data_IF_785025952392
#
_entry.id   IF_785025952392
#
_cell.length_a   1.000
_cell.length_b   1.000
_cell.length_c   1.000
_cell.angle_alpha   90.00
_cell.angle_beta   90.00
_cell.angle_gamma   90.00
#
_symmetry.space_group_name_H-M   'P 1'
#
loop_
_entity.id
_entity.type
_entity.pdbx_description
1 polymer ?
#
# COMPACT_ATOMS: atom_id res chain seq x y z
N UNK A 1 8.52 31.50 4.67
CA UNK A 1 8.02 29.93 4.00
C UNK A 1 6.91 29.86 3.64
N UNK A 2 6.62 28.39 3.10
CA UNK A 2 5.85 28.37 1.50
C UNK A 2 4.55 28.05 2.53
N UNK A 3 3.18 28.30 2.07
CA UNK A 3 2.01 28.39 2.96
C UNK A 3 2.24 26.65 3.26
N UNK A 4 2.31 25.75 2.17
CA UNK A 4 2.48 24.43 2.83
C UNK A 4 3.14 23.92 4.06
N UNK A 5 4.18 24.49 4.22
CA UNK A 5 5.08 24.64 5.14
C UNK A 5 4.50 25.13 7.10
N UNK A 6 3.88 26.14 6.56
CA UNK A 6 2.79 26.77 7.63
C UNK A 6 2.11 25.81 7.90
N UNK A 7 1.26 24.90 6.71
CA UNK A 7 0.16 24.70 7.60
C UNK A 7 0.57 22.72 7.75
N UNK A 8 1.75 22.36 7.23
CA UNK A 8 1.90 21.24 8.29
C UNK A 8 3.17 21.42 9.69
N UNK A 9 2.83 22.70 9.98
CA UNK A 9 3.63 22.87 10.95
C UNK A 9 2.78 22.11 12.35
N UNK A 10 3.83 21.13 13.02
CA UNK A 10 2.73 20.43 14.15
C UNK A 10 3.47 21.39 15.32
N UNK A 11 2.22 21.99 15.95
CA UNK A 11 2.22 22.72 17.35
C UNK A 11 1.85 22.09 18.52
N UNK A 12 1.55 21.27 18.52
CA UNK A 12 1.44 20.32 19.89
C UNK A 12 0.72 18.76 19.39
N UNK A 13 1.41 18.21 20.48
CA UNK A 13 0.45 17.00 20.08
C UNK A 13 -0.14 16.56 21.75
N UNK A 14 -1.40 15.37 21.93
CA UNK A 14 -1.91 14.86 22.66
C UNK A 14 -0.73 13.72 23.00
N UNK A 15 -0.06 13.31 24.36
CA UNK A 15 0.73 12.00 25.10
C UNK A 15 -0.31 10.65 24.92
N UNK A 16 0.25 9.94 25.69
CA UNK A 16 -0.22 8.70 25.49
C UNK A 16 -1.70 8.77 27.11
N UNK A 17 -1.13 9.99 28.33
CA UNK A 17 -2.14 10.03 29.29
C UNK A 17 -3.21 11.21 29.10
N UNK A 18 -3.44 11.53 27.70
CA UNK A 18 -3.91 12.50 26.99
C UNK A 18 -3.41 14.19 28.07
N UNK A 19 -2.25 14.14 27.89
CA UNK A 19 -2.24 15.86 28.33
C UNK A 19 -1.29 16.42 27.01
N UNK A 20 -1.75 17.48 26.56
CA UNK A 20 -1.38 18.35 25.24
C UNK A 20 -0.13 18.96 26.13
N UNK A 21 0.76 18.74 25.18
CA UNK A 21 2.17 19.22 24.70
C UNK A 21 2.51 20.54 23.73
N UNK A 22 3.15 21.18 23.94
CA UNK A 22 3.00 22.66 23.16
C UNK A 22 4.77 22.57 22.93
N UNK A 23 5.46 22.51 23.69
CA UNK A 23 7.24 22.47 23.63
C UNK A 23 7.43 21.36 23.19
N UNK A 24 8.61 21.80 22.45
CA UNK A 24 9.62 21.38 21.19
C UNK A 24 10.10 19.75 21.63
N UNK A 25 10.49 20.00 23.49
CA UNK A 25 11.29 18.72 23.45
C UNK A 25 9.94 17.48 23.76
N UNK A 26 8.79 18.17 24.63
CA UNK A 26 7.35 17.05 24.46
C UNK A 26 7.44 16.65 22.94
N UNK A 27 7.29 17.43 21.96
CA UNK A 27 6.39 16.55 21.09
C UNK A 27 7.70 15.75 20.00
N UNK A 28 8.89 16.05 20.62
CA UNK A 28 10.10 14.87 20.08
C UNK A 28 10.07 13.57 20.50
N UNK A 29 9.80 14.01 22.19
CA UNK A 29 9.69 12.56 22.79
C UNK A 29 8.47 11.94 22.53
N UNK A 30 7.56 11.92 22.30
CA UNK A 30 5.97 11.93 21.96
C UNK A 30 6.17 11.27 20.74
N UNK A 31 6.76 11.92 19.86
CA UNK A 31 7.05 10.94 18.39
C UNK A 31 8.06 10.18 18.47
N UNK A 32 9.01 10.20 19.44
CA UNK A 32 10.67 9.29 19.20
C UNK A 32 9.98 8.10 19.79
N UNK A 33 9.30 7.89 20.61
CA UNK A 33 8.29 6.79 22.26
C UNK A 33 7.26 6.13 20.80
N UNK A 34 6.21 7.06 20.04
CA UNK A 34 5.50 6.10 19.44
C UNK A 34 6.08 5.72 18.37
N UNK A 35 7.13 6.14 17.62
CA UNK A 35 7.75 5.66 15.98
C UNK A 35 9.04 3.89 16.85
N UNK A 36 9.13 4.33 18.34
CA UNK A 36 10.07 3.36 19.16
C UNK A 36 8.81 2.24 19.14
N UNK A 37 7.82 2.42 20.21
CA UNK A 37 6.92 1.01 19.77
C UNK A 37 6.36 0.51 18.78
N UNK A 38 6.07 1.61 17.54
CA UNK A 38 5.59 1.09 16.22
C UNK A 38 6.60 -0.13 15.92
N UNK A 39 7.98 0.19 16.12
CA UNK A 39 8.75 -0.39 14.99
C UNK A 39 9.47 -1.86 15.87
N UNK A 40 9.35 -1.47 17.18
CA UNK A 40 9.90 -3.03 18.11
C UNK A 40 8.95 -3.88 17.82
N UNK A 41 9.52 -5.17 17.37
CA UNK A 41 9.08 -6.83 17.30
C UNK A 41 8.63 -7.12 18.45
N UNK A 42 7.08 -7.61 18.24
CA UNK A 42 6.66 -8.64 19.39
C UNK A 42 7.14 -9.96 19.40
N UNK A 43 8.02 -10.77 18.71
CA UNK A 43 8.61 -11.53 18.54
C UNK A 43 7.46 -12.83 18.43
N UNK A 44 6.81 -12.66 17.27
CA UNK A 44 5.56 -13.21 16.78
C UNK A 44 6.11 -15.22 17.00
N UNK A 45 4.92 -15.57 17.00
CA UNK A 45 5.09 -17.26 17.57
C UNK A 45 4.61 -18.31 16.34
N UNK A 46 3.40 -17.96 15.33
CA UNK A 46 2.96 -18.22 14.62
C UNK A 46 3.34 -18.64 13.15
N UNK A 47 5.04 -18.04 13.16
CA UNK A 47 5.57 -17.38 11.58
C UNK A 47 5.74 -18.64 10.77
N UNK A 48 6.28 -19.95 11.67
CA UNK A 48 6.16 -21.43 11.04
C UNK A 48 5.39 -21.93 10.43
N UNK A 49 4.17 -21.76 11.12
CA UNK A 49 2.43 -22.47 10.61
C UNK A 49 2.13 -21.92 9.44
N UNK A 50 1.85 -20.44 9.13
CA UNK A 50 1.67 -19.37 8.24
C UNK A 50 2.60 -19.83 7.11
N UNK A 51 3.76 -19.89 6.75
CA UNK A 51 4.96 -20.08 5.78
C UNK A 51 4.70 -21.27 5.58
N UNK A 52 4.36 -22.13 6.26
CA UNK A 52 4.08 -23.77 5.38
C UNK A 52 3.11 -23.65 4.84
N UNK A 53 1.88 -23.14 4.67
CA UNK A 53 0.90 -23.04 3.73
C UNK A 53 1.43 -22.54 2.69
N UNK A 54 2.59 -21.99 2.08
CA UNK A 54 2.75 -21.12 1.11
C UNK A 54 3.39 -22.47 0.14
N UNK A 55 3.57 -22.90 -0.99
CA UNK A 55 3.82 -23.69 -1.60
C UNK A 55 5.48 -22.57 -2.31
N UNK A 56 6.07 -23.71 -2.69
CA UNK A 56 7.59 -23.60 -2.97
C UNK A 56 7.49 -22.95 -4.78
N UNK A 57 7.42 -21.96 -4.97
CA UNK A 57 7.55 -21.02 -6.11
C UNK A 57 8.81 -20.60 -7.04
N UNK A 58 9.56 -20.49 -6.36
CA UNK A 58 10.82 -20.07 -7.19
C UNK A 58 11.41 -20.99 -7.44
N UNK A 59 11.50 -20.85 -8.48
CA UNK A 59 12.58 -21.84 -9.48
C UNK A 59 13.74 -21.91 -9.16
N UNK A 60 14.93 -22.95 -9.86
CA UNK A 60 16.34 -22.89 -9.70
C UNK A 60 16.83 -21.70 -11.07
N UNK A 61 16.08 -21.73 -12.07
CA UNK A 61 16.75 -20.29 -13.31
C UNK A 61 16.36 -19.27 -12.25
N UNK A 62 15.04 -18.67 -11.46
CA UNK A 62 14.61 -17.60 -10.84
C UNK A 62 15.48 -17.23 -9.99
N UNK A 63 15.97 -18.22 -9.22
CA UNK A 63 17.23 -17.98 -8.19
C UNK A 63 18.75 -17.85 -8.88
N UNK A 64 19.18 -18.37 -10.03
CA UNK A 64 20.16 -17.98 -10.85
C UNK A 64 20.50 -16.60 -11.38
N UNK A 65 18.91 -16.19 -11.80
CA UNK A 65 18.67 -14.71 -12.23
C UNK A 65 18.86 -13.79 -10.70
N UNK A 66 18.84 -14.27 -9.69
CA UNK A 66 18.60 -13.38 -8.93
C UNK A 66 20.08 -12.81 -7.87
N UNK A 67 20.66 -13.94 -8.06
CA UNK A 67 21.77 -14.24 -7.76
C UNK A 67 22.78 -14.03 -8.13
N UNK A 68 22.77 -14.10 -9.68
CA UNK A 68 23.49 -13.49 -10.79
C UNK A 68 24.59 -12.44 -10.15
N UNK A 69 26.00 -12.28 -10.63
CA UNK A 69 26.79 -11.28 -10.66
C UNK A 69 26.12 -9.75 -10.94
N UNK A 70 25.71 -8.99 -10.11
CA UNK A 70 25.07 -7.30 -10.66
C UNK A 70 26.18 -6.68 -11.66
N UNK A 71 25.73 -6.30 -12.43
CA UNK A 71 26.38 -5.50 -13.83
C UNK A 71 26.37 -3.78 -13.62
N UNK A 72 26.74 -3.11 -13.98
CA UNK A 72 27.49 -1.69 -14.07
C UNK A 72 25.71 -1.10 -15.25
N UNK A 73 25.29 -2.04 -15.86
CA UNK A 73 24.30 -1.41 -16.35
C UNK A 73 22.47 -1.29 -16.02
N UNK A 74 23.15 -2.35 -14.68
CA UNK A 74 21.74 -2.68 -13.76
C UNK A 74 21.79 -0.92 -12.77
N UNK A 75 22.78 -0.86 -12.46
CA UNK A 75 23.13 0.60 -11.64
C UNK A 75 22.40 1.52 -12.57
N UNK A 76 23.07 2.13 -13.78
CA UNK A 76 22.53 3.26 -14.41
C UNK A 76 21.43 2.80 -14.53
N UNK A 77 20.25 1.90 -14.89
CA UNK A 77 19.39 1.75 -15.31
C UNK A 77 18.12 2.38 -14.17
N UNK A 78 18.70 1.55 -12.81
CA UNK A 78 18.30 1.71 -11.32
C UNK A 78 18.30 3.41 -11.59
N UNK A 79 19.34 4.13 -10.97
CA UNK A 79 19.52 5.57 -10.74
C UNK A 79 18.91 6.20 -12.50
N UNK A 80 18.88 6.04 -13.53
CA UNK A 80 17.48 6.86 -14.10
C UNK A 80 16.31 6.39 -14.25
N UNK A 81 15.81 5.66 -13.79
CA UNK A 81 14.59 5.08 -13.35
C UNK A 81 13.69 5.63 -11.87
N UNK A 82 14.66 6.54 -11.21
CA UNK A 82 14.47 7.24 -10.42
C UNK A 82 13.99 8.49 -10.68
N UNK A 83 12.52 8.84 -10.47
CA UNK A 83 11.84 10.42 -10.58
C UNK A 83 13.07 11.43 -10.11
N UNK A 84 13.27 12.07 -10.94
CA UNK A 84 14.16 13.36 -10.86
C UNK A 84 13.83 14.51 -9.57
N UNK A 85 12.68 14.40 -9.33
CA UNK A 85 12.40 15.08 -8.16
C UNK A 85 11.63 14.62 -6.93
N UNK A 86 11.91 13.15 -6.63
CA UNK A 86 12.08 12.76 -5.62
C UNK A 86 12.76 13.34 -4.45
N UNK A 87 12.32 13.57 -3.48
CA UNK A 87 12.54 13.90 -2.20
C UNK A 87 13.70 13.38 -1.18
N UNK A 88 14.80 13.75 -0.95
CA UNK A 88 16.02 13.53 -0.83
C UNK A 88 16.12 12.70 0.61
N UNK A 89 17.12 11.63 1.06
CA UNK A 89 17.33 11.45 2.20
C UNK A 89 17.82 12.83 3.21
N UNK A 90 18.64 11.82 4.41
CA UNK A 90 19.42 12.93 5.27
C UNK A 90 20.72 13.63 4.79
N UNK A 91 21.13 13.16 3.61
CA UNK A 91 22.34 14.07 2.88
C UNK A 91 21.84 14.99 2.30
N UNK A 92 20.61 15.46 2.26
CA UNK A 92 19.83 16.15 1.13
C UNK A 92 20.21 15.90 -0.34
N UNK A 93 20.69 14.95 -0.90
CA UNK A 93 20.93 14.71 -2.51
C UNK A 93 19.63 14.10 -3.02
N UNK A 94 19.45 15.19 -4.24
CA UNK A 94 17.93 14.67 -4.79
C UNK A 94 18.22 13.29 -5.99
N UNK A 95 17.70 12.86 -6.43
CA UNK A 95 17.71 12.04 -7.91
C UNK A 95 18.22 12.78 -8.86
N UNK A 96 17.90 14.15 -9.01
CA UNK A 96 18.34 14.94 -10.18
C UNK A 96 19.84 15.04 -10.07
N UNK A 97 19.98 15.61 -8.80
CA UNK A 97 22.00 15.28 -8.77
C UNK A 97 22.70 14.38 -9.31
N UNK A 98 22.31 13.05 -9.09
CA UNK A 98 22.92 12.05 -9.19
C UNK A 98 22.76 11.36 -10.66
N UNK A 99 22.03 12.33 -11.51
CA UNK A 99 21.42 11.75 -12.88
C UNK A 99 22.42 13.07 -13.63
N UNK A 100 22.45 14.17 -13.45
CA UNK A 100 23.09 15.30 -14.09
C UNK A 100 24.84 15.44 -13.66
N UNK A 101 25.28 14.71 -12.54
CA UNK A 101 26.43 14.68 -12.84
C UNK A 101 27.31 13.54 -12.89
N UNK A 102 26.30 12.56 -13.73
CA UNK A 102 26.52 11.17 -13.81
C UNK A 102 27.97 10.79 -14.10
N UNK A 103 28.43 12.07 -15.26
CA UNK A 103 30.30 12.06 -16.22
C UNK A 103 31.04 12.20 -14.81
N UNK A 104 30.87 12.85 -13.27
CA UNK A 104 31.77 13.13 -12.57
C UNK A 104 31.65 12.09 -11.61
N UNK A 105 30.16 11.82 -11.16
CA UNK A 105 30.36 10.68 -9.89
C UNK A 105 29.73 9.11 -10.12
N UNK A 106 29.68 8.86 -11.57
CA UNK A 106 28.87 8.02 -11.39
C UNK A 106 29.52 6.48 -11.09
N UNK A 107 31.17 6.56 -11.87
CA UNK A 107 31.91 5.39 -11.33
C UNK A 107 31.63 4.74 -9.45
N UNK A 108 32.27 6.02 -8.83
CA UNK A 108 31.65 6.05 -7.58
C UNK A 108 31.13 5.52 -6.87
N UNK A 109 29.67 6.05 -7.32
CA UNK A 109 28.19 5.33 -7.50
C UNK A 109 28.46 4.10 -7.82
N UNK A 110 28.53 3.48 -9.26
CA UNK A 110 28.50 1.99 -9.59
C UNK A 110 29.16 1.08 -8.70
N UNK A 111 30.69 1.81 -8.20
CA UNK A 111 31.79 1.00 -7.71
C UNK A 111 30.92 0.59 -5.79
N UNK A 112 30.42 1.24 -5.43
CA UNK A 112 29.73 1.45 -4.14
C UNK A 112 28.40 0.43 -4.14
N UNK A 113 27.70 0.70 -5.25
CA UNK A 113 26.57 -0.38 -5.45
C UNK A 113 27.11 -1.46 -5.33
N UNK A 114 27.89 -2.35 -6.49
CA UNK A 114 28.25 -3.38 -7.06
C UNK A 114 29.14 -4.18 -5.81
N UNK A 115 29.79 -2.97 -4.69
CA UNK A 115 30.35 -3.73 -3.78
C UNK A 115 29.59 -4.20 -2.61
N UNK A 116 28.23 -3.17 -2.39
CA UNK A 116 27.34 -3.65 -1.41
C UNK A 116 26.55 -5.02 -2.01
N UNK A 117 26.14 -5.16 -3.13
CA UNK A 117 25.77 -6.06 -3.75
C UNK A 117 26.52 -7.74 -4.36
N UNK A 118 27.53 -7.44 -4.47
CA UNK A 118 28.54 -8.39 -5.19
C UNK A 118 29.67 -8.98 -3.93
N UNK A 119 29.94 -8.08 -2.79
CA UNK A 119 31.08 -8.55 -1.93
C UNK A 119 30.52 -8.25 -0.53
N UNK A 120 29.42 -8.15 -0.22
CA UNK A 120 28.24 -7.88 0.74
C UNK A 120 29.01 -6.85 1.73
N UNK A 121 29.55 -5.53 1.07
CA UNK A 121 30.17 -4.62 1.83
C UNK A 121 29.06 -4.03 2.61
N UNK A 122 28.79 -3.09 3.94
CA UNK A 122 27.97 -2.95 4.93
C UNK A 122 27.25 -1.48 4.30
N UNK A 123 25.80 -1.86 4.09
CA UNK A 123 24.99 -1.17 3.96
C UNK A 123 24.48 0.45 4.58
N UNK A 124 24.97 0.10 5.86
CA UNK A 124 24.90 1.28 7.21
C UNK A 124 25.04 2.30 6.93
N UNK A 125 26.33 2.56 6.49
CA UNK A 125 26.68 4.12 5.71
C UNK A 125 25.45 4.78 5.39
N UNK A 126 25.03 4.40 4.60
CA UNK A 126 24.11 4.50 3.37
C UNK A 126 22.49 4.88 3.56
N UNK A 127 21.83 3.81 4.72
CA UNK A 127 20.72 3.50 5.23
C UNK A 127 20.41 4.00 6.29
N UNK A 128 20.85 5.53 6.53
CA UNK A 128 19.95 6.47 7.66
C UNK A 128 18.91 7.17 7.03
N UNK A 129 17.74 7.23 7.74
CA UNK A 129 16.57 7.74 6.85
C UNK A 129 15.91 9.02 7.69
N UNK A 130 15.38 9.36 6.91
CA UNK A 130 14.46 10.41 7.83
C UNK A 130 12.78 10.06 7.65
N UNK A 131 11.97 10.22 8.91
CA UNK A 131 10.72 10.01 8.77
C UNK A 131 10.05 11.44 8.90
N UNK A 132 9.24 11.74 7.36
CA UNK A 132 8.81 12.47 7.21
C UNK A 132 7.03 12.59 7.58
N UNK A 133 6.47 13.83 8.81
CA UNK A 133 5.13 13.18 9.29
C UNK A 133 4.09 14.13 7.80
N UNK A 134 3.23 13.24 7.88
CA UNK A 134 2.07 14.00 6.18
C UNK A 134 1.14 13.99 6.93
N UNK A 135 0.26 15.22 7.35
CA UNK A 135 -0.96 15.59 8.03
C UNK A 135 -2.18 14.54 7.44
N UNK A 136 -3.04 13.16 7.56
CA UNK A 136 -4.10 13.19 7.26
C UNK A 136 -5.35 14.39 7.49
N UNK A 137 -5.17 14.71 8.25
CA UNK A 137 -6.47 15.54 8.71
C UNK A 137 -5.90 16.84 8.14
N UNK A 138 -6.79 18.33 8.62
CA UNK A 138 -6.17 19.42 8.50
C UNK A 138 -5.61 19.95 9.92
N UNK A 139 -6.13 19.60 10.99
CA UNK A 139 -5.11 19.54 12.32
C UNK A 139 -4.93 18.38 12.78
N UNK A 140 -3.44 17.64 12.89
CA UNK A 140 -3.33 16.75 13.29
C UNK A 140 -3.02 17.01 15.09
N UNK A 141 -3.20 15.97 15.70
CA UNK A 141 -3.32 15.98 17.45
C UNK A 141 -2.78 15.38 17.84
N UNK A 142 -2.46 14.19 17.01
CA UNK A 142 -2.25 12.69 17.40
C UNK A 142 -1.13 12.25 16.30
N UNK A 143 -0.34 11.44 17.31
CA UNK A 143 0.59 10.47 16.32
C UNK A 143 -0.07 9.74 15.13
N UNK A 144 -1.04 8.92 15.47
CA UNK A 144 -2.09 8.23 14.21
C UNK A 144 -2.50 9.00 12.88
N UNK A 145 -3.10 10.46 13.47
CA UNK A 145 -3.26 11.26 12.45
C UNK A 145 -1.87 11.74 11.07
N UNK A 146 -1.14 11.47 11.25
CA UNK A 146 -0.07 11.71 10.49
C UNK A 146 0.43 10.54 9.69
N UNK A 147 1.00 10.34 8.56
CA UNK A 147 1.51 9.49 7.47
C UNK A 147 2.78 9.93 7.60
N UNK A 148 3.18 8.21 7.93
CA UNK A 148 5.12 8.12 8.22
C UNK A 148 5.97 8.06 6.59
N UNK A 149 6.50 8.96 6.15
CA UNK A 149 6.92 8.62 4.64
C UNK A 149 8.28 8.75 5.14
N UNK A 150 9.19 7.81 5.07
CA UNK A 150 10.54 7.34 4.73
C UNK A 150 11.35 7.88 3.73
N UNK A 151 12.19 8.80 4.00
CA UNK A 151 12.88 9.74 2.86
C UNK A 151 14.41 9.30 3.39
N UNK A 152 14.81 7.91 2.80
CA UNK A 152 16.12 6.89 2.01
C UNK A 152 16.90 8.17 1.44
N UNK A 153 18.11 8.52 1.53
CA UNK A 153 19.42 8.62 1.17
C UNK A 153 19.32 7.79 -0.63
N UNK A 154 19.06 8.87 -1.50
CA UNK A 154 19.54 8.44 -2.96
C UNK A 154 20.37 7.15 -3.31
N UNK A 155 21.46 6.76 -3.14
CA UNK A 155 22.31 5.82 -2.95
C UNK A 155 22.03 4.93 -2.28
N UNK A 156 21.36 4.75 -1.12
CA UNK A 156 20.37 3.73 -0.76
C UNK A 156 19.86 2.74 -1.87
N UNK A 157 18.50 4.06 -2.01
CA UNK A 157 17.76 3.80 -3.49
C UNK A 157 18.22 3.26 -4.61
N UNK A 158 19.30 3.60 -5.04
CA UNK A 158 19.70 2.73 -6.06
C UNK A 158 19.81 1.37 -5.67
N UNK A 159 20.46 1.18 -4.83
CA UNK A 159 20.82 0.01 -4.15
C UNK A 159 19.17 -1.31 -4.43
N UNK A 160 18.40 -0.36 -3.37
CA UNK A 160 16.90 -1.27 -3.46
C UNK A 160 16.16 -1.27 -4.70
N UNK A 161 16.31 -0.44 -5.59
CA UNK A 161 15.80 -0.31 -6.99
C UNK A 161 16.48 -1.42 -7.73
N UNK A 162 18.30 -1.68 -7.62
CA UNK A 162 18.14 -2.54 -8.45
C UNK A 162 17.94 -4.08 -8.28
N UNK A 163 17.94 -4.26 -6.75
CA UNK A 163 16.78 -5.56 -6.12
C UNK A 163 15.50 -5.67 -6.49
N UNK A 164 15.11 -4.21 -6.69
CA UNK A 164 13.53 -4.63 -6.97
C UNK A 164 13.23 -4.73 -8.39
N UNK A 165 14.05 -3.83 -9.29
CA UNK A 165 14.09 -4.53 -10.61
C UNK A 165 14.29 -5.78 -11.58
N UNK A 166 15.50 -6.74 -10.64
CA UNK A 166 15.36 -8.21 -10.34
C UNK A 166 14.39 -9.10 -10.17
N UNK A 167 14.30 -8.80 -8.88
CA UNK A 167 12.89 -9.11 -8.49
C UNK A 167 11.87 -8.85 -9.46
N UNK A 168 11.22 -8.22 -9.66
CA UNK A 168 10.05 -7.94 -10.61
C UNK A 168 9.68 -8.35 -11.60
N UNK A 169 10.13 -9.48 -12.48
CA UNK A 169 9.71 -10.16 -13.59
C UNK A 169 9.76 -11.59 -13.23
N UNK A 170 10.34 -11.88 -12.14
CA UNK A 170 9.33 -12.84 -11.43
C UNK A 170 8.25 -12.88 -10.79
N UNK A 171 7.75 -11.74 -10.48
CA UNK A 171 6.16 -11.46 -9.17
C UNK A 171 4.90 -12.32 -10.01
N UNK A 172 5.00 -12.02 -11.49
CA UNK A 172 4.08 -12.74 -12.56
C UNK A 172 3.41 -14.18 -12.03
N UNK A 173 4.88 -14.79 -11.74
CA UNK A 173 4.53 -16.39 -11.05
C UNK A 173 4.92 -16.79 -9.62
N UNK A 174 5.05 -15.75 -9.08
CA UNK A 174 5.16 -16.47 -7.66
C UNK A 174 4.81 -15.58 -6.61
N UNK A 175 3.64 -14.35 -7.00
CA UNK A 175 2.67 -13.87 -6.87
C UNK A 175 0.99 -14.67 -7.56
N UNK A 176 0.26 -14.65 -6.42
CA UNK A 176 -0.77 -15.43 -6.89
C UNK A 176 -1.68 -14.80 -7.45
N UNK A 177 -2.69 -15.07 -8.14
CA UNK A 177 -3.53 -14.24 -9.13
C UNK A 177 -4.65 -13.40 -8.17
N UNK A 178 -5.26 -13.17 -6.76
CA UNK A 178 -5.81 -12.72 -6.04
C UNK A 178 -4.97 -11.94 -5.43
N UNK A 179 -4.16 -11.53 -5.48
CA UNK A 179 -2.86 -9.92 -5.31
C UNK A 179 -2.98 -9.54 -7.01
N UNK A 180 -3.29 -8.04 -7.26
CA UNK A 180 -3.14 -7.42 -8.31
C UNK A 180 -2.00 -6.09 -7.92
N UNK A 181 -1.96 -5.90 -7.34
CA UNK A 181 -1.00 -4.84 -6.52
C UNK A 181 0.76 -4.98 -7.37
N UNK A 182 0.85 -4.18 -7.76
CA UNK A 182 2.57 -4.00 -8.16
C UNK A 182 3.06 -5.16 -9.21
N UNK A 183 2.13 -6.36 -9.42
CA UNK A 183 2.35 -7.28 -10.35
C UNK A 183 2.52 -6.84 -11.59
N UNK A 184 3.89 -6.71 -12.32
CA UNK A 184 3.56 -6.73 -13.93
C UNK A 184 2.50 -7.50 -15.06
N UNK A 185 2.13 -6.37 -15.31
CA UNK A 185 0.65 -7.37 -16.33
C UNK A 185 -0.67 -7.48 -15.81
N UNK A 186 -0.91 -7.21 -14.11
CA UNK A 186 -1.78 -7.09 -14.12
C UNK A 186 -2.42 -5.51 -12.97
N UNK A 187 -3.96 -5.50 -13.83
CA UNK A 187 -3.86 -3.99 -13.74
C UNK A 187 -5.42 -3.64 -12.18
N UNK A 188 -5.00 -2.57 -11.92
CA UNK A 188 -5.95 -2.42 -10.68
C UNK A 188 -7.70 -1.82 -11.16
N UNK A 189 -7.91 -2.13 -12.39
CA UNK A 189 -8.98 -2.14 -12.94
C UNK A 189 -9.56 -3.58 -13.01
N UNK A 190 -8.73 -4.44 -13.33
CA UNK A 190 -9.49 -5.59 -13.29
C UNK A 190 -9.63 -6.24 -11.52
N UNK A 191 -9.12 -5.56 -10.46
CA UNK A 191 -9.35 -6.05 -9.33
C UNK A 191 -10.88 -5.27 -8.76
N UNK A 192 -10.87 -3.83 -9.22
CA UNK A 192 -11.98 -3.30 -9.55
C UNK A 192 -13.60 -4.07 -10.02
N UNK A 193 -13.25 -4.26 -11.54
CA UNK A 193 -14.34 -4.71 -12.05
C UNK A 193 -14.72 -6.12 -11.24
N UNK A 194 -13.85 -7.02 -11.13
CA UNK A 194 -14.39 -8.24 -10.38
C UNK A 194 -15.38 -7.87 -9.09
N UNK A 195 -14.64 -7.26 -7.93
CA UNK A 195 -15.15 -6.83 -6.66
C UNK A 195 -16.62 -6.19 -7.09
N UNK A 196 -16.90 -5.38 -8.43
CA UNK A 196 -17.86 -4.61 -8.70
C UNK A 196 -18.95 -5.86 -9.05
N UNK A 197 -18.71 -7.04 -9.78
CA UNK A 197 -19.55 -7.45 -10.23
C UNK A 197 -20.01 -8.47 -8.81
N UNK A 198 -19.02 -8.85 -8.33
CA UNK A 198 -19.75 -9.64 -7.31
C UNK A 198 -20.34 -9.10 -5.98
N UNK A 199 -20.03 -7.46 -6.02
CA UNK A 199 -21.33 -7.16 -5.15
C UNK A 199 -22.40 -6.39 -5.61
N UNK A 200 -22.35 -6.51 -6.56
CA UNK A 200 -23.81 -6.23 -7.75
C UNK A 200 -24.77 -7.86 -7.50
N UNK A 201 -23.75 -8.84 -7.92
CA UNK A 201 -24.25 -10.29 -7.40
C UNK A 201 -24.97 -10.01 -6.04
N UNK A 202 -24.41 -9.97 -5.08
CA UNK A 202 -24.67 -10.16 -3.64
C UNK A 202 -25.96 -9.73 -3.64
N UNK A 203 -26.69 -8.33 -4.40
CA UNK A 203 -27.85 -7.70 -4.34
C UNK A 203 -28.97 -8.59 -5.15
N UNK A 204 -28.82 -9.58 -5.17
CA UNK A 204 -29.73 -10.29 -6.30
C UNK A 204 -30.41 -11.22 -5.13
N UNK A 205 -31.84 -10.96 -5.10
CA UNK A 205 -32.80 -11.33 -3.94
C UNK A 205 -33.06 -12.84 -4.26
N UNK A 206 -32.54 -12.98 -5.19
CA UNK A 206 -33.49 -14.92 -6.12
C UNK A 206 -32.02 -15.82 -5.78
N UNK A 207 -31.86 -16.32 -4.08
CA UNK A 207 -30.78 -17.06 -3.77
C UNK A 207 -31.26 -17.92 -2.97
N UNK A 208 -30.71 -19.27 -2.90
CA UNK A 208 -31.12 -20.79 -1.40
C UNK A 208 -30.43 -20.17 -0.60
N UNK A 209 -28.40 -19.78 -0.84
CA UNK A 209 -27.39 -19.33 0.10
C UNK A 209 -27.39 -17.75 0.18
N UNK A 210 -26.91 -17.42 1.20
CA UNK A 210 -26.56 -16.52 1.90
C UNK A 210 -25.07 -16.14 1.48
N UNK A 211 -24.61 -14.85 0.97
CA UNK A 211 -23.27 -14.74 0.94
C UNK A 211 -22.73 -13.75 1.84
N UNK A 212 -21.36 -13.30 1.89
CA UNK A 212 -21.17 -11.86 2.49
C UNK A 212 -19.44 -11.29 1.64
N UNK A 213 -18.95 -10.59 2.08
CA UNK A 213 -18.30 -9.89 1.20
C UNK A 213 -17.76 -9.10 2.73
N UNK A 214 -16.58 -9.60 2.89
CA UNK A 214 -15.62 -8.60 4.25
C UNK A 214 -14.89 -8.12 3.66
N UNK A 215 -15.00 -6.94 3.59
CA UNK A 215 -13.62 -5.88 3.62
C UNK A 215 -12.54 -5.41 4.79
N UNK A 216 -11.30 -5.53 4.70
CA UNK A 216 -10.62 -5.48 5.57
C UNK A 216 -10.01 -4.26 5.45
N UNK A 217 -9.16 -3.42 6.26
CA UNK A 217 -8.63 -2.71 6.88
C UNK A 217 -7.00 -3.10 7.38
N UNK A 218 -5.94 -3.19 6.82
CA UNK A 218 -4.92 -2.87 7.96
C UNK A 218 -4.36 -1.87 8.38
N UNK A 219 -4.37 -2.18 9.77
CA UNK A 219 -3.36 -0.74 10.72
C UNK A 219 -2.05 -0.71 10.31
N UNK A 220 -1.43 -0.01 9.88
CA UNK A 220 0.08 0.18 9.60
C UNK A 220 0.67 -1.02 8.73
N UNK A 221 -0.25 -1.60 7.99
CA UNK A 221 0.23 -2.29 7.30
C UNK A 221 1.80 -2.55 7.04
N UNK A 222 3.13 -1.64 6.36
CA UNK A 222 4.23 -1.46 6.45
C UNK A 222 5.06 -1.66 7.22
N UNK A 223 4.33 -0.84 8.42
CA UNK A 223 5.07 -0.56 9.28
C UNK A 223 4.91 -1.50 10.98
N UNK A 224 4.24 -2.55 10.46
CA UNK A 224 3.88 -3.38 11.13
C UNK A 224 5.28 -5.28 10.80
N UNK A 225 5.13 -5.42 9.24
CA UNK A 225 6.20 -6.47 8.56
C UNK A 225 6.98 -6.89 9.65
N UNK A 226 6.65 -7.52 10.30
CA UNK A 226 7.96 -9.02 10.99
C UNK A 226 9.00 -8.89 9.99
N UNK A 227 10.69 -9.16 10.37
CA UNK A 227 11.25 -9.35 9.29
C UNK A 227 11.88 -11.01 9.48
N UNK A 228 11.28 -11.17 10.69
CA UNK A 228 11.64 -12.80 10.87
C UNK A 228 10.49 -13.58 9.91
N UNK A 229 8.98 -13.20 9.90
CA UNK A 229 8.42 -13.37 9.23
C UNK A 229 8.61 -13.48 7.67
N UNK A 230 9.12 -12.14 7.12
CA UNK A 230 9.23 -11.96 5.90
C UNK A 230 10.38 -13.50 5.57
N UNK A 231 11.40 -13.23 6.09
CA UNK A 231 12.70 -14.25 5.96
C UNK A 231 11.99 -15.39 5.64
N UNK A 232 10.82 -16.45 6.79
CA UNK A 232 10.65 -17.44 6.53
C UNK A 232 10.04 -17.81 5.34
N UNK A 233 9.21 -16.43 4.65
CA UNK A 233 7.88 -16.66 3.63
C UNK A 233 8.79 -17.17 2.99
N UNK A 234 10.47 -16.17 2.47
CA UNK A 234 11.19 -16.15 1.57
C UNK A 234 11.82 -17.41 1.21
N UNK A 235 12.16 -18.13 2.27
CA UNK A 235 12.64 -19.18 2.80
C UNK A 235 12.05 -20.41 2.16
N UNK A 236 11.09 -20.50 2.73
CA UNK A 236 9.43 -20.98 1.94
C UNK A 236 9.35 -20.78 0.37
N UNK A 237 9.00 -19.96 -0.10
CA UNK A 237 9.50 -19.77 -1.65
C UNK A 237 10.53 -20.41 -2.02
N UNK A 238 11.38 -20.66 -1.76
CA UNK A 238 12.27 -21.11 -2.34
C UNK A 238 13.22 -20.39 -2.72
N UNK A 239 13.42 -19.34 -2.47
CA UNK A 239 14.58 -18.16 -2.58
C UNK A 239 16.03 -18.53 -1.80
N UNK A 240 16.95 -18.18 -2.96
CA UNK A 240 18.42 -18.44 -2.25
C UNK A 240 18.75 -17.42 -1.01
N UNK A 241 19.47 -18.31 -0.11
CA UNK A 241 19.98 -17.61 1.09
C UNK A 241 21.09 -16.26 0.45
N UNK A 242 21.41 -16.16 -0.32
CA UNK A 242 22.64 -15.02 -0.97
C UNK A 242 21.45 -14.10 -1.33
N UNK A 243 20.34 -14.22 -1.57
CA UNK A 243 19.24 -13.36 -2.40
C UNK A 243 18.48 -13.11 -0.78
N UNK A 244 18.14 -13.79 -0.08
CA UNK A 244 17.71 -13.53 1.16
C UNK A 244 18.62 -12.76 2.39
N UNK A 245 19.42 -13.05 2.24
CA UNK A 245 20.38 -12.32 3.06
C UNK A 245 21.05 -10.57 2.43
N UNK A 246 21.02 -10.45 0.90
CA UNK A 246 20.54 -9.12 0.45
C UNK A 246 19.26 -8.55 0.76
N UNK A 247 18.58 -8.94 0.58
CA UNK A 247 17.23 -8.28 1.26
C UNK A 247 17.25 -8.24 2.65
N UNK A 248 17.57 -8.94 3.52
CA UNK A 248 17.44 -8.88 5.17
C UNK A 248 18.84 -7.57 5.45
N UNK A 249 20.33 -7.88 4.90
CA UNK A 249 21.18 -6.61 4.83
C UNK A 249 20.10 -5.04 4.76
N UNK A 250 19.58 -4.85 3.54
CA UNK A 250 18.82 -3.78 3.11
C UNK A 250 17.72 -3.15 4.01
N UNK A 251 16.74 -3.83 5.27
CA UNK A 251 16.45 -3.58 5.76
C UNK A 251 16.48 -3.65 7.45
N UNK A 252 17.09 -4.97 7.53
CA UNK A 252 18.00 -4.52 9.56
C UNK A 252 18.88 -3.80 9.75
N UNK A 253 19.23 -3.44 8.75
CA UNK A 253 20.28 -2.53 9.32
C UNK A 253 19.84 -0.82 8.30
N UNK A 254 18.62 -0.52 8.83
CA UNK A 254 17.92 1.00 8.57
C UNK A 254 18.10 1.43 10.28
N UNK A 255 18.57 3.20 10.29
CA UNK A 255 18.24 4.18 11.26
C UNK A 255 17.43 5.09 10.89
N UNK A 256 16.31 5.51 11.94
CA UNK A 256 15.59 6.60 12.01
C UNK A 256 15.50 7.49 12.66
N UNK A 257 15.08 8.93 11.91
CA UNK A 257 14.93 10.22 12.97
C UNK A 257 13.96 10.63 12.29
N UNK A 258 13.36 11.25 13.18
CA UNK A 258 11.44 11.60 12.71
C UNK A 258 12.04 13.08 12.68
N UNK A 259 11.39 13.87 11.20
CA UNK A 259 11.24 14.88 11.44
C UNK A 259 10.48 16.08 11.82
N UNK A 260 10.63 16.41 12.57
CA UNK A 260 9.76 17.62 13.32
C UNK A 260 9.85 19.18 12.78
N UNK A 261 9.19 19.34 12.48
CA UNK A 261 8.92 21.01 11.68
C UNK A 261 9.96 21.34 10.69
N UNK A 262 10.52 20.12 10.10
CA UNK A 262 11.77 20.46 9.36
C UNK A 262 13.55 20.19 9.71
N UNK A 263 12.83 19.57 10.91
CA UNK A 263 14.72 19.34 12.30
C UNK A 263 14.54 17.37 12.12
N UNK A 264 15.45 17.12 12.00
CA UNK A 264 15.71 15.37 12.25
C UNK A 264 16.23 15.40 13.89
N UNK A 265 15.49 14.71 14.62
CA UNK A 265 15.35 13.97 16.02
C UNK A 265 15.29 12.65 16.18
N UNK A 266 15.95 11.94 17.46
CA UNK A 266 16.06 11.26 17.61
C UNK A 266 16.86 9.99 16.65
N UNK A 267 17.09 8.61 17.71
CA UNK A 267 17.69 8.02 16.46
C UNK A 267 17.16 6.87 16.95
N UNK A 268 16.29 5.99 16.07
CA UNK A 268 15.44 4.60 16.13
C UNK A 268 16.34 3.72 15.56
N UNK A 269 16.44 2.63 16.41
CA UNK A 269 16.83 1.44 15.55
C UNK A 269 15.38 0.20 15.32
N UNK A 270 14.82 0.48 13.84
CA UNK A 270 13.64 -0.61 14.01
C UNK A 270 14.03 -1.90 14.37
N UNK A 271 12.99 -3.03 14.77
CA UNK A 271 13.14 -4.33 14.85
C UNK A 271 12.55 -5.24 13.94
N UNK A 272 11.30 -4.13 13.22
CA UNK A 272 10.60 -4.58 12.33
C UNK A 272 9.96 -3.62 11.57
N UNK A 273 9.49 -4.00 10.25
CA UNK A 273 9.01 -2.69 9.33
C UNK A 273 9.56 -3.09 8.50
N UNK A 274 8.78 -2.53 7.13
CA UNK A 274 9.10 -1.72 5.75
C UNK A 274 9.22 -0.44 5.34
N UNK A 275 9.83 0.28 4.84
CA UNK A 275 9.54 1.78 4.52
C UNK A 275 8.84 1.82 3.42
N UNK A 276 8.07 2.74 3.77
CA UNK A 276 6.86 3.61 3.08
C UNK A 276 8.11 4.59 2.35
N UNK A 277 8.04 4.08 0.37
CA UNK A 277 8.99 4.97 -0.43
C UNK A 277 10.20 4.44 -0.28
N UNK A 278 10.55 3.35 0.02
CA UNK A 278 12.09 2.30 -0.59
C UNK A 278 11.32 1.78 -1.64
N UNK A 279 11.98 1.60 -2.89
CA UNK A 279 11.95 0.94 -4.19
C UNK A 279 11.40 -0.80 -4.25
N UNK A 280 11.82 -1.22 -3.16
CA UNK A 280 11.73 -2.68 -3.07
C UNK A 280 10.69 -3.06 -1.85
N UNK A 281 10.46 -1.93 -1.08
CA UNK A 281 9.22 -2.34 -0.21
C UNK A 281 7.59 -3.17 -0.30
N UNK A 282 7.58 -2.42 -1.51
CA UNK A 282 6.10 -2.64 -2.03
C UNK A 282 6.21 -4.52 -2.17
N UNK A 283 7.50 -5.07 -3.09
CA UNK A 283 7.43 -6.37 -3.18
C UNK A 283 7.77 -6.86 -2.20
N UNK A 284 8.29 -6.48 -1.19
CA UNK A 284 8.35 -7.39 -0.02
C UNK A 284 7.02 -7.90 0.77
N UNK A 285 6.07 -6.51 1.02
CA UNK A 285 4.86 -6.77 1.50
C UNK A 285 4.05 -7.18 0.63
N UNK A 286 4.43 -8.09 -0.50
CA UNK A 286 3.37 -8.97 -1.73
C UNK A 286 3.65 -10.09 -1.62
N UNK A 287 5.28 -10.32 -0.98
CA UNK A 287 5.21 -11.76 -0.17
C UNK A 287 4.69 -11.73 0.37
N UNK A 288 5.11 -10.93 1.69
CA UNK A 288 3.99 -11.50 3.31
C UNK A 288 2.59 -11.58 3.08
N UNK A 289 1.99 -10.96 2.14
CA UNK A 289 0.70 -11.44 1.64
C UNK A 289 0.13 -12.47 1.23
N UNK A 290 1.39 -13.64 0.77
CA UNK A 290 1.43 -14.50 0.30
C UNK A 290 1.04 -15.55 1.39
N UNK A 291 1.16 -15.37 2.45
CA UNK A 291 0.71 -15.70 3.72
C UNK A 291 -0.92 -16.00 4.43
N UNK A 292 -0.99 -14.69 4.07
CA UNK A 292 -2.66 -14.60 4.22
C UNK A 292 -3.58 -15.30 3.39
N UNK A 293 -2.96 -15.00 1.93
CA UNK A 293 -3.63 -15.84 0.73
C UNK A 293 -3.81 -17.70 0.97
N UNK A 294 -2.61 -17.93 1.73
CA UNK A 294 -2.10 -19.31 1.88
C UNK A 294 -3.16 -19.92 3.21
N UNK A 295 -3.38 -18.77 3.75
CA UNK A 295 -4.10 -19.51 4.99
C UNK A 295 -5.86 -19.74 4.52
N UNK A 296 -6.35 -18.53 3.40
CA UNK A 296 -7.48 -18.48 2.93
C UNK A 296 -7.71 -19.44 1.76
N UNK A 297 -6.44 -20.38 0.92
CA UNK A 297 -6.88 -21.25 0.28
C UNK A 297 -6.58 -22.71 0.99
N UNK A 298 -5.83 -22.63 2.39
CA UNK A 298 -6.14 -23.67 2.79
C UNK A 298 -7.28 -24.29 3.55
N UNK A 299 -8.04 -23.43 3.89
CA UNK A 299 -9.37 -23.53 4.40
C UNK A 299 -10.25 -23.19 3.07
N UNK A 300 -10.18 -22.95 2.11
CA UNK A 300 -10.86 -23.71 0.64
C UNK A 300 -10.86 -24.77 0.17
N UNK A 301 -9.18 -25.28 0.30
CA UNK A 301 -8.90 -26.77 0.23
C UNK A 301 -9.62 -27.84 1.11
N UNK A 302 -9.52 -27.86 2.64
CA UNK A 302 -10.24 -28.06 3.55
C UNK A 302 -11.97 -28.11 3.27
N UNK A 303 -12.52 -27.60 2.66
CA UNK A 303 -14.30 -27.22 2.37
C UNK A 303 -14.60 -26.17 4.19
N UNK A 304 -13.62 -25.46 4.38
CA UNK A 304 -14.21 -24.63 5.72
C UNK A 304 -14.44 -23.16 5.03
N UNK A 305 -14.00 -22.62 4.23
CA UNK A 305 -14.09 -21.36 3.10
C UNK A 305 -14.47 -21.99 1.75
N UNK A 306 -16.04 -21.41 1.34
CA UNK A 306 -16.93 -21.85 0.06
C UNK A 306 -16.26 -20.64 -0.81
N UNK A 307 -16.36 -19.44 -0.58
CA UNK A 307 -15.94 -18.83 -1.60
C UNK A 307 -17.27 -18.35 -2.44
N UNK A 308 -17.29 -17.81 -3.62
CA UNK A 308 -18.72 -16.95 -4.21
C UNK A 308 -18.54 -17.22 -5.73
N UNK A 309 -19.07 -17.30 -6.33
CA UNK A 309 -19.01 -17.92 -7.66
C UNK A 309 -20.13 -17.41 -8.31
N UNK A 310 -20.40 -16.41 -9.13
CA UNK A 310 -21.06 -15.81 -10.00
C UNK A 310 -21.92 -15.73 -11.21
N UNK A 311 -21.31 -16.86 -11.94
CA UNK A 311 -22.53 -17.93 -12.58
C UNK A 311 -22.09 -19.12 -12.86
N UNK A 312 -22.77 -20.18 -13.35
CA UNK A 312 -22.30 -21.59 -13.50
C UNK A 312 -21.12 -21.82 -14.37
N UNK A 313 -20.26 -22.41 -14.27
CA UNK A 313 -18.83 -22.37 -14.50
C UNK A 313 -17.72 -21.41 -14.21
N UNK A 314 -17.76 -20.20 -13.61
CA UNK A 314 -17.43 -19.20 -13.61
C UNK A 314 -16.74 -19.79 -12.39
N UNK A 315 -14.81 -19.02 -12.44
CA UNK A 315 -14.40 -19.22 -11.10
C UNK A 315 -14.61 -18.77 -9.72
N UNK A 316 -14.42 -19.99 -8.63
CA UNK A 316 -15.08 -19.09 -7.58
C UNK A 316 -13.75 -18.15 -7.06
N UNK A 317 -14.19 -17.05 -5.97
CA UNK A 317 -13.27 -15.98 -5.74
C UNK A 317 -13.31 -16.22 -4.49
N UNK A 318 -12.46 -16.08 -3.33
CA UNK A 318 -12.66 -16.67 -2.04
C UNK A 318 -11.58 -15.04 -1.39
N UNK A 319 -11.24 -14.49 -1.92
CA UNK A 319 -10.74 -13.01 -2.16
C UNK A 319 -9.91 -12.46 -3.07
N UNK A 320 -9.72 -11.49 -2.83
CA UNK A 320 -8.92 -10.65 -3.37
C UNK A 320 -8.13 -9.20 -2.91
N UNK A 321 -6.82 -9.28 -3.48
CA UNK A 321 -5.84 -7.97 -2.63
C UNK A 321 -5.61 -7.31 -3.48
N UNK A 322 -5.70 -5.86 -2.74
CA UNK A 322 -4.55 -4.56 -3.71
C UNK A 322 -3.64 -4.26 -2.73
N UNK A 323 -2.73 -4.48 -2.76
CA UNK A 323 -1.65 -4.30 -1.60
C UNK A 323 -2.37 -4.80 -0.18
N UNK A 324 -2.74 -3.58 0.41
CA UNK A 324 -3.39 -3.71 2.02
C UNK A 324 -4.76 -3.77 2.11
N UNK A 325 -5.11 -3.39 0.66
CA UNK A 325 -6.97 -3.20 0.43
C UNK A 325 -7.56 -4.64 0.20
N UNK A 326 -7.86 -5.41 1.41
CA UNK A 326 -8.49 -6.87 1.38
C UNK A 326 -9.66 -7.09 1.24
N UNK A 327 -10.37 -8.18 0.52
CA UNK A 327 -11.76 -8.34 0.64
C UNK A 327 -12.07 -9.89 0.31
N UNK A 328 -12.29 -10.27 1.06
CA UNK A 328 -12.79 -11.53 1.48
C UNK A 328 -14.26 -11.93 1.03
N UNK A 329 -14.40 -13.23 0.30
CA UNK A 329 -16.02 -13.67 -0.27
C UNK A 329 -16.37 -15.37 0.38
N UNK A 330 -17.56 -15.00 1.51
CA UNK A 330 -17.76 -16.02 1.88
C UNK A 330 -19.03 -16.64 1.94
N UNK A 331 -19.64 -17.46 2.79
CA UNK A 331 -21.19 -17.31 3.31
C UNK A 331 -21.35 -17.30 4.08
N UNK A 332 -22.55 -16.09 4.08
CA UNK A 332 -23.33 -15.77 5.48
C UNK A 332 -23.70 -16.58 6.64
N UNK A 333 -22.78 -17.55 7.22
CA UNK A 333 -22.97 -18.21 8.36
C UNK A 333 -22.29 -18.44 9.28
N UNK A 334 -22.67 -18.89 10.63
CA UNK A 334 -21.99 -19.09 11.58
C UNK A 334 -20.71 -19.90 11.28
N UNK A 335 -20.53 -20.77 10.52
CA UNK A 335 -18.91 -21.96 10.57
C UNK A 335 -18.37 -21.02 9.62
N UNK A 336 -18.96 -20.21 8.64
CA UNK A 336 -17.68 -19.81 7.84
C UNK A 336 -17.04 -18.31 8.60
N UNK A 337 -18.08 -17.83 9.11
CA UNK A 337 -17.69 -16.34 10.02
C UNK A 337 -16.70 -16.86 11.08
N UNK A 338 -16.51 -17.79 11.76
CA UNK A 338 -15.59 -18.67 12.32
C UNK A 338 -14.18 -19.18 11.95
N UNK A 339 -14.03 -19.46 11.06
CA UNK A 339 -13.38 -19.63 9.74
C UNK A 339 -12.16 -18.27 9.10
N UNK A 340 -13.10 -17.31 8.69
CA UNK A 340 -12.85 -16.18 8.80
C UNK A 340 -12.01 -15.33 10.04
N UNK A 341 -12.42 -15.68 10.80
CA UNK A 341 -11.89 -14.93 12.48
C UNK A 341 -10.73 -16.43 12.79
N UNK A 342 -10.96 -17.21 12.79
CA UNK A 342 -9.43 -17.94 12.77
C UNK A 342 -8.19 -17.55 12.01
N UNK A 343 -8.56 -17.49 10.73
CA UNK A 343 -7.60 -17.03 9.55
C UNK A 343 -6.88 -15.81 10.20
N UNK A 344 -7.94 -14.89 10.36
CA UNK A 344 -7.33 -13.55 11.02
C UNK A 344 -6.61 -13.15 11.89
N UNK A 345 -6.83 -14.33 12.94
CA UNK A 345 -6.04 -14.14 14.15
C UNK A 345 -5.16 -15.25 14.07
N UNK A 346 -4.71 -16.33 13.08
CA UNK A 346 -3.40 -16.48 12.55
C UNK A 346 -2.83 -15.71 11.79
N UNK A 347 -3.18 -15.12 11.30
CA UNK A 347 -2.26 -13.70 10.29
C UNK A 347 -1.71 -13.11 10.96
N UNK A 348 -2.74 -12.45 12.31
CA UNK A 348 -1.81 -11.29 12.60
C UNK A 348 -1.02 -12.08 13.63
N UNK A 349 -1.22 -13.58 14.40
CA UNK A 349 -0.31 -13.69 15.38
C UNK A 349 1.33 -14.17 14.40
N UNK A 350 1.20 -14.36 13.39
CA UNK A 350 2.38 -14.73 12.68
C UNK A 350 3.21 -13.61 12.03
N UNK A 351 2.23 -12.48 12.14
CA UNK A 351 2.97 -11.23 10.41
C UNK A 351 3.06 -10.19 11.70
N UNK A 352 2.27 -9.76 12.80
CA UNK A 352 2.05 -8.90 13.31
C UNK A 352 0.69 -7.79 12.48
N UNK A 353 0.33 -8.24 11.63
CA UNK A 353 -0.35 -6.98 10.57
C UNK A 353 -1.50 -6.97 11.28
N UNK A 354 -2.06 -5.85 11.74
CA UNK A 354 -3.33 -5.79 12.47
C UNK A 354 -4.72 -5.35 12.04
N UNK A 355 -5.45 -6.02 11.71
CA UNK A 355 -6.98 -5.58 11.15
C UNK A 355 -7.40 -4.88 11.93
N UNK A 356 -7.89 -3.88 11.33
CA UNK A 356 -8.65 -2.34 11.94
C UNK A 356 -9.93 -2.79 11.62
N UNK A 357 -10.42 -2.99 12.89
CA UNK A 357 -12.06 -3.53 12.79
C UNK A 357 -13.23 -2.35 12.92
N UNK A 358 -12.48 -1.34 13.17
CA UNK A 358 -13.02 0.00 13.46
C UNK A 358 -13.72 0.59 11.65
N UNK A 359 -12.80 -0.09 10.71
CA UNK A 359 -12.79 0.63 9.56
C UNK A 359 -12.91 -0.93 8.16
N UNK A 360 -12.96 -1.57 8.92
CA UNK A 360 -13.10 -2.80 8.37
C UNK A 360 -15.14 -3.07 8.03
N UNK A 361 -15.90 -3.69 7.26
CA UNK A 361 -16.83 -4.01 7.40
C UNK A 361 -17.67 -5.06 6.48
N UNK A 362 -18.38 -5.77 6.59
CA UNK A 362 -19.33 -6.76 6.68
C UNK A 362 -20.37 -6.55 5.61
N UNK A 363 -20.54 -6.94 4.53
CA UNK A 363 -21.80 -6.41 3.71
C UNK A 363 -22.49 -7.73 3.47
N UNK A 364 -23.70 -7.64 3.22
CA UNK A 364 -24.51 -9.25 3.19
C UNK A 364 -25.48 -9.20 1.88
N UNK A 365 -25.31 -10.32 1.55
CA UNK A 365 -26.51 -10.55 0.21
C UNK A 365 -28.04 -10.40 0.65
N UNK A 366 -28.55 -9.88 -0.06
CA UNK A 366 -29.99 -9.07 0.20
C UNK A 366 -30.75 -10.17 0.47
N UNK A 367 -30.55 -11.88 0.52
CA UNK A 367 -31.41 -12.40 0.81
C UNK A 367 -30.70 -13.09 2.44
N UNK A 368 -29.90 -12.70 2.72
CA UNK A 368 -29.53 -13.12 4.44
C UNK A 368 -30.81 -11.86 5.58
N UNK A 369 -31.11 -13.39 6.19
CA UNK A 369 -31.92 -13.00 7.01
C UNK A 369 -31.14 -12.26 8.23
N UNK A 370 -32.12 -11.65 9.36
CA UNK A 370 -31.38 -10.74 10.13
C UNK A 370 -30.84 -11.61 11.26
N UNK A 371 -31.31 -13.01 11.44
CA UNK A 371 -30.76 -14.00 12.87
C UNK A 371 -29.09 -14.60 12.31
N UNK A 372 -29.09 -14.17 11.06
CA UNK A 372 -27.63 -14.87 10.60
C UNK A 372 -26.62 -13.57 10.72
N UNK A 373 -27.13 -12.56 10.14
CA UNK A 373 -26.30 -10.99 10.22
C UNK A 373 -25.96 -10.75 11.53
N UNK A 374 -26.95 -11.08 12.88
CA UNK A 374 -26.62 -11.19 14.18
C UNK A 374 -25.22 -11.83 14.34
N UNK A 375 -25.57 -13.26 14.10
CA UNK A 375 -24.93 -14.22 14.56
C UNK A 375 -23.41 -13.98 13.75
N UNK A 376 -23.04 -13.72 12.85
CA UNK A 376 -21.80 -13.33 12.04
C UNK A 376 -21.24 -11.75 12.58
N UNK A 377 -22.19 -11.01 13.00
CA UNK A 377 -21.73 -9.88 13.53
C UNK A 377 -21.18 -9.82 14.76
N UNK A 378 -21.93 -10.80 16.04
CA UNK A 378 -21.09 -11.38 17.07
C UNK A 378 -20.24 -12.17 17.11
N UNK A 379 -19.62 -12.75 16.22
CA UNK A 379 -18.37 -13.96 16.09
C UNK A 379 -17.41 -12.55 15.04
N UNK A 380 -18.03 -11.82 14.10
CA UNK A 380 -16.55 -10.85 13.30
C UNK A 380 -16.26 -9.64 14.18
N UNK A 381 -17.18 -9.32 15.51
CA UNK A 381 -16.78 -8.26 16.72
C UNK A 381 -17.54 -6.86 15.90
N UNK A 382 -16.61 -5.86 16.09
CA UNK A 382 -17.02 -4.26 15.85
C UNK A 382 -16.77 -4.29 14.23
N UNK A 383 -17.09 -4.60 13.33
CA UNK A 383 -16.89 -5.04 12.06
C UNK A 383 -18.11 -4.11 11.42
N UNK A 384 -18.25 -2.78 10.82
CA UNK A 384 -19.57 -2.69 10.72
C UNK A 384 -20.15 -3.19 9.60
N UNK A 385 -21.63 -2.98 10.25
CA UNK A 385 -22.50 -3.46 9.10
C UNK A 385 -23.09 -2.87 7.88
N UNK A 386 -22.18 -2.37 7.00
CA UNK A 386 -22.03 -1.47 6.12
C UNK A 386 -21.61 -1.59 4.05
N UNK A 387 -22.48 -1.46 3.46
CA UNK A 387 -21.59 -1.88 1.92
C UNK A 387 -20.80 -0.58 1.72
N UNK A 388 -19.71 -0.99 1.65
CA UNK A 388 -18.34 -0.26 1.52
C UNK A 388 -19.05 0.94 0.36
N UNK A 389 -18.66 2.16 0.49
CA UNK A 389 -19.15 3.18 -0.32
C UNK A 389 -18.30 2.81 -1.96
N UNK A 390 -16.77 2.85 -1.38
CA UNK A 390 -15.88 2.61 -2.31
C UNK A 390 -14.72 1.61 -2.21
N UNK A 391 -14.43 1.19 -3.40
CA UNK A 391 -13.19 0.31 -3.12
C UNK A 391 -11.87 0.87 -4.14
N UNK A 392 -10.83 0.52 -3.86
CA UNK A 392 -9.60 0.87 -4.94
C UNK A 392 -10.06 2.47 -5.29
N UNK A 393 -11.00 3.72 -4.51
CA UNK A 393 -11.46 4.97 -4.95
C UNK A 393 -12.04 4.64 -5.84
N UNK A 394 -12.96 3.90 -6.47
CA UNK A 394 -14.42 3.96 -7.63
C UNK A 394 -15.11 3.54 -6.37
N UNK A 395 -16.57 3.93 -6.54
CA UNK A 395 -17.99 3.34 -5.99
C UNK A 395 -17.67 1.57 -6.41
N UNK A 396 -17.95 0.96 -5.29
CA UNK A 396 -18.36 -0.53 -5.29
C UNK A 396 -19.87 -1.19 -5.74
N UNK A 397 -20.43 0.16 -5.87
CA UNK A 397 -21.74 0.03 -6.77
C UNK A 397 -22.28 1.40 -6.85
N UNK A 398 -23.28 1.22 -8.27
CA UNK A 398 -23.60 2.25 -9.20
C UNK A 398 -25.33 1.99 -9.14
N UNK A 399 -26.15 2.60 -8.22
CA UNK A 399 -26.92 2.79 -8.20
C UNK A 399 -28.15 3.55 -9.07
N UNK A 400 -29.46 3.63 -9.20
CA UNK A 400 -30.18 4.51 -10.56
C UNK A 400 -29.72 5.37 -11.06
N UNK A 401 -29.02 6.41 -9.72
CA UNK A 401 -28.60 7.82 -9.98
C UNK A 401 -26.60 7.72 -10.49
N UNK A 402 -26.78 7.32 -12.23
CA UNK A 402 -25.31 7.06 -12.15
C UNK A 402 -24.29 8.65 -12.14
N UNK A 403 -25.26 9.91 -12.07
CA UNK A 403 -24.78 11.31 -12.08
C UNK A 403 -24.23 11.66 -10.61
N UNK A 404 -25.32 10.97 -10.10
CA UNK A 404 -24.41 11.56 -8.07
C UNK A 404 -23.83 10.68 -7.72
N UNK A 405 -23.58 9.32 -8.59
CA UNK A 405 -22.59 8.54 -7.94
C UNK A 405 -21.08 8.72 -8.44
N UNK A 406 -20.58 9.16 -9.63
CA UNK A 406 -19.63 10.07 -10.24
C UNK A 406 -19.78 11.76 -9.99
N UNK A 407 -20.10 12.11 -9.13
CA UNK A 407 -20.12 13.64 -8.55
C UNK A 407 -19.29 14.23 -8.23
N UNK A 408 -18.46 13.16 -7.05
CA UNK A 408 -17.10 13.37 -6.78
C UNK A 408 -16.34 14.10 -7.81
N UNK A 409 -15.87 13.01 -8.88
CA UNK A 409 -14.88 13.45 -9.64
C UNK A 409 -15.25 14.77 -10.67
N UNK A 410 -16.84 15.21 -10.89
CA UNK A 410 -16.71 16.39 -11.28
C UNK A 410 -16.35 17.64 -9.98
N UNK A 411 -16.12 17.36 -8.65
CA UNK A 411 -16.16 18.20 -7.73
C UNK A 411 -14.37 18.30 -7.42
N UNK A 412 -13.72 16.71 -7.82
CA UNK A 412 -12.23 16.81 -7.80
C UNK A 412 -11.63 17.67 -8.97
N UNK A 413 -12.17 17.72 -10.25
CA UNK A 413 -12.09 18.17 -11.19
C UNK A 413 -11.74 19.95 -10.91
N UNK A 414 -13.08 20.82 -10.03
CA UNK A 414 -13.89 21.84 -10.06
C UNK A 414 -12.76 22.51 -9.07
N UNK A 415 -12.27 21.50 -7.58
CA UNK A 415 -11.37 22.06 -6.90
C UNK A 415 -10.24 22.01 -7.27
N UNK A 416 -9.79 21.29 -8.29
CA UNK A 416 -8.16 21.56 -8.95
C UNK A 416 -8.30 23.41 -10.13
N UNK A 417 -9.53 23.17 -10.34
CA UNK A 417 -9.35 24.13 -11.21
C UNK A 417 -9.53 25.90 -10.95
N UNK A 418 -10.41 25.57 -9.86
CA UNK A 418 -10.45 26.98 -9.23
C UNK A 418 -9.28 26.91 -8.31
N UNK A 419 -8.44 26.23 -7.77
CA UNK A 419 -7.15 26.35 -7.23
C UNK A 419 -5.90 27.27 -8.25
N UNK A 420 -5.99 26.81 -9.14
CA UNK A 420 -5.49 27.36 -10.61
C UNK A 420 -6.03 28.40 -11.00
N UNK A 421 -7.09 28.94 -10.96
CA UNK A 421 -7.52 30.42 -11.00
C UNK A 421 -7.27 31.65 -10.12
N UNK A 422 -6.95 31.23 -8.72
CA UNK A 422 -6.04 32.39 -8.31
C UNK A 422 -4.92 32.46 -8.60
N UNK A 423 -4.09 31.70 -9.69
CA UNK A 423 -2.57 31.80 -10.19
C UNK A 423 -2.86 32.67 -11.69
N UNK A 424 -1.78 33.89 -11.72
CA UNK A 424 -1.14 34.10 -13.09
C UNK A 424 -0.92 33.61 -13.53
N UNK A 425 -1.64 32.66 -14.44
CA UNK A 425 -1.08 31.54 -15.67
C UNK A 425 -1.28 32.20 -16.69
N UNK A 426 -0.43 31.93 -18.03
CA UNK A 426 -0.60 32.01 -19.25
C UNK A 426 -1.01 31.69 -19.79
N UNK A 427 -1.65 31.48 -21.57
CA UNK A 427 -2.18 30.63 -22.15
C UNK A 427 -2.03 29.21 -21.91
N UNK A 428 -0.38 28.98 -22.77
CA UNK A 428 -0.06 27.21 -22.39
C UNK A 428 0.49 27.01 -21.07
N UNK A 429 0.37 27.56 -19.96
CA UNK A 429 0.14 27.17 -18.37
C UNK A 429 -1.36 26.18 -18.46
N UNK A 430 -2.36 27.15 -18.69
CA UNK A 430 -3.81 26.51 -18.73
C UNK A 430 -3.90 25.15 -19.42
N UNK A 431 -3.61 25.14 -20.65
CA UNK A 431 -2.96 23.95 -21.50
C UNK A 431 -2.29 23.31 -20.94
N UNK A 432 -1.43 22.99 -20.52
CA UNK A 432 -0.44 21.88 -19.56
C UNK A 432 -1.44 21.36 -18.64
N UNK A 433 -2.07 22.60 -17.88
CA UNK A 433 -3.02 22.13 -16.52
C UNK A 433 -4.08 21.04 -17.19
N UNK A 434 -4.65 21.53 -17.89
CA UNK A 434 -6.66 20.97 -18.22
C UNK A 434 -5.48 19.41 -19.16
N UNK A 435 -4.61 19.58 -20.16
CA UNK A 435 -4.23 18.41 -20.88
C UNK A 435 -3.77 17.16 -19.51
N UNK A 436 -2.51 17.72 -18.80
CA UNK A 436 -2.02 16.60 -18.16
C UNK A 436 -2.48 16.52 -16.75
N UNK A 437 -3.44 17.66 -16.24
CA UNK A 437 -4.04 17.11 -15.10
C UNK A 437 -5.42 16.91 -14.89
N UNK A 438 -6.33 18.25 -15.27
CA UNK A 438 -7.49 18.13 -15.51
C UNK A 438 -8.24 16.89 -15.89
N UNK A 439 -8.45 16.73 -17.19
CA UNK A 439 -8.50 15.65 -17.76
C UNK A 439 -7.71 13.97 -17.16
N UNK A 440 -6.78 13.97 -16.83
CA UNK A 440 -6.38 12.95 -16.03
C UNK A 440 -7.19 12.33 -14.87
N UNK A 441 -8.07 12.72 -14.06
CA UNK A 441 -8.90 12.96 -13.12
C UNK A 441 -9.65 12.28 -13.52
N UNK A 442 -10.87 12.33 -14.35
CA UNK A 442 -12.11 11.22 -14.57
C UNK A 442 -11.50 10.11 -15.65
N UNK A 443 -10.12 9.66 -15.61
CA UNK A 443 -9.53 8.95 -16.73
C UNK A 443 -9.68 7.43 -16.00
N UNK A 444 -9.85 7.37 -14.64
CA UNK A 444 -9.02 5.84 -13.97
C UNK A 444 -10.38 5.37 -13.71
N UNK A 445 -11.97 6.27 -13.41
CA UNK A 445 -13.22 6.31 -13.80
C UNK A 445 -13.66 5.75 -14.72
N UNK A 446 -12.83 6.05 -16.04
CA UNK A 446 -13.91 5.84 -17.27
C UNK A 446 -12.89 4.44 -17.83
N UNK A 447 -11.93 4.56 -17.50
CA UNK A 447 -11.60 2.69 -17.95
C UNK A 447 -12.12 1.85 -17.33
N UNK A 448 -13.00 1.87 -16.07
CA UNK A 448 -13.95 0.91 -15.32
C UNK A 448 -15.60 1.31 -15.99
N UNK A 449 -16.05 2.31 -15.96
CA UNK A 449 -17.57 2.74 -16.30
C UNK A 449 -17.43 3.77 -17.18
N UNK A 450 -19.00 3.86 -17.92
CA UNK A 450 -19.11 4.66 -18.85
C UNK A 450 -20.33 5.74 -18.03
N UNK A 451 -19.10 6.70 -18.16
CA UNK A 451 -19.54 8.26 -17.11
C UNK A 451 -21.02 8.81 -17.91
N UNK A 452 -21.92 9.47 -17.33
CA UNK A 452 -23.15 9.91 -17.76
C UNK A 452 -22.97 10.99 -18.94
N UNK A 453 -23.20 11.10 -19.88
CA UNK A 453 -22.82 12.45 -20.91
C UNK A 453 -22.75 13.77 -20.26
N UNK A 454 -23.93 14.04 -19.78
CA UNK A 454 -24.26 15.26 -19.19
C UNK A 454 -23.10 15.72 -17.72
N UNK A 455 -22.56 14.96 -17.68
CA UNK A 455 -21.45 14.57 -16.31
C UNK A 455 -20.33 15.21 -17.21
N UNK A 456 -19.79 14.61 -18.26
CA UNK A 456 -18.69 14.58 -19.09
C UNK A 456 -18.76 16.44 -19.45
N UNK A 457 -20.06 17.07 -20.39
CA UNK A 457 -20.67 17.97 -20.98
C UNK A 457 -20.06 19.23 -19.39
N UNK A 458 -20.64 18.63 -18.47
CA UNK A 458 -20.64 19.63 -17.09
C UNK A 458 -19.11 20.06 -17.05
N UNK A 459 -18.11 18.78 -16.82
CA UNK A 459 -16.51 19.13 -16.69
C UNK A 459 -16.08 19.63 -17.92
N UNK A 460 -16.38 19.14 -19.06
CA UNK A 460 -15.27 19.92 -20.26
C UNK A 460 -16.31 21.02 -19.84
N UNK A 461 -17.52 21.93 -19.65
CA UNK A 461 -17.81 23.52 -19.87
C UNK A 461 -16.75 24.24 -18.20
N UNK A 462 -16.45 23.46 -17.56
CA UNK A 462 -15.10 23.93 -16.13
C UNK A 462 -13.99 23.85 -17.11
N UNK A 463 -13.76 22.90 -17.91
CA UNK A 463 -12.12 22.90 -18.80
C UNK A 463 -12.58 24.55 -19.54
N UNK A 464 -13.15 24.59 -20.33
CA UNK A 464 -13.68 25.73 -20.95
C UNK A 464 -13.62 27.15 -20.56
N UNK A 465 -14.48 27.15 -18.81
CA UNK A 465 -14.40 28.41 -18.39
C UNK A 465 -12.85 28.84 -17.95
N UNK A 466 -12.52 27.69 -17.34
CA UNK A 466 -11.01 27.69 -17.01
C UNK A 466 -9.94 28.36 -17.92
N UNK A 467 -10.01 27.98 -19.41
CA UNK A 467 -9.73 27.91 -20.90
C UNK A 467 -9.71 29.66 -20.53
N UNK A 468 -10.79 29.77 -21.02
CA UNK A 468 -11.23 31.33 -21.26
C UNK A 468 -11.09 32.48 -20.08
N UNK A 469 -10.65 32.08 -18.90
CA UNK A 469 -10.42 32.72 -17.70
C UNK A 469 -12.29 33.56 -17.08
N UNK A 470 -12.83 32.50 -17.38
CA UNK A 470 -13.90 33.22 -16.54
C UNK A 470 -14.05 32.27 -15.51
#
# INVERSE_FOLDING_TARGET
MSQRRKKNEIRGLWDKDGKWCEDAKGIVSIATEHFNELFSTSCPSGSEEVANMIPRSVTPEMNEQLTKEFQREEVVQAVYSIHPTKAPGPDGMSAIFYQKYWDVIGNDIINTVLNVLNSNASVVPLNQTNIALIPKTNSPTKMTEFWPISLCNISYKIISKVLANRLKPSLSTIILENQSAFVPGRLIIDNVLVAFEIMHYLKKKERKESYMAIKLDMSKAYDRVEWCFLKKIMERMGFNEKWISLIMNCITTVSYSVLINGVAHGCITPTRGLRQGDPISPYLFLLCSEGFTGLILEATRNNRLSGISICRNCPTVTHLLFADDSIIYCKANGEESREVLIILLKYEEASEQKINTDKSSVFFSQNTKEEKREEVKDILGSMQDSQPKKYLGLPSMIGRSKKQVFNEIKERVGKKLMGWKEKLLSIGGREILIKAVAQAVPTYAMGCFLLPKSLCDEMEGMMRNFWWGQ
#
